data_IF_472341863948
#
_entry.id   IF_472341863948
#
_cell.length_a   1.000
_cell.length_b   1.000
_cell.length_c   1.000
_cell.angle_alpha   90.00
_cell.angle_beta   90.00
_cell.angle_gamma   90.00
#
_symmetry.space_group_name_H-M   'P 1'
#
loop_
_entity.id
_entity.type
_entity.pdbx_description
1 polymer ?
#
# COMPACT_ATOMS: atom_id res chain seq x y z
N UNK A 1 -15.48 53.89 -3.77
CA UNK A 1 -15.70 53.30 -2.45
C UNK A 1 -16.68 51.68 -3.23
N UNK A 2 -15.37 51.47 -3.78
CA UNK A 2 -16.52 49.64 -4.99
C UNK A 2 -15.47 48.71 -4.96
N UNK A 3 -14.25 48.76 -4.28
CA UNK A 3 -13.34 47.61 -4.18
C UNK A 3 -13.48 46.14 -3.50
N UNK A 4 -13.95 47.16 -1.78
CA UNK A 4 -13.79 46.05 -1.17
C UNK A 4 -14.62 45.24 -0.70
N UNK A 5 -16.08 45.12 -2.00
CA UNK A 5 -16.79 44.14 -1.76
C UNK A 5 -16.75 43.26 -2.83
N UNK A 6 -15.92 42.97 -3.58
CA UNK A 6 -15.29 41.81 -4.56
C UNK A 6 -14.71 40.65 -4.37
N UNK A 7 -13.34 41.88 -2.91
CA UNK A 7 -12.58 40.89 -2.74
C UNK A 7 -13.50 39.94 -1.31
N UNK A 8 -13.83 40.51 -0.84
CA UNK A 8 -14.65 39.68 0.33
C UNK A 8 -15.76 38.26 0.00
N UNK A 9 -16.69 38.58 -1.62
CA UNK A 9 -16.75 37.84 -2.12
C UNK A 9 -16.21 36.75 -2.50
N UNK A 10 -14.96 37.32 -3.36
CA UNK A 10 -13.94 36.18 -3.80
C UNK A 10 -13.53 35.42 -2.41
N UNK A 11 -12.96 35.55 -1.55
CA UNK A 11 -12.63 35.44 -0.34
C UNK A 11 -13.70 34.20 0.12
N UNK A 12 -15.30 34.25 0.09
CA UNK A 12 -15.84 33.91 0.18
C UNK A 12 -16.18 32.43 -0.30
N UNK A 13 -16.06 32.73 -1.70
CA UNK A 13 -16.63 31.61 -2.57
C UNK A 13 -15.09 30.76 -2.16
N UNK A 14 -13.94 31.47 -2.34
CA UNK A 14 -12.95 30.30 -2.14
C UNK A 14 -12.48 29.51 -1.30
N UNK A 15 -13.41 30.06 -0.22
CA UNK A 15 -13.53 29.05 1.11
C UNK A 15 -14.80 28.32 1.37
N UNK A 16 -15.52 28.22 0.57
CA UNK A 16 -16.45 27.32 0.01
C UNK A 16 -16.00 26.86 -0.68
N UNK A 17 -15.62 26.73 -1.80
CA UNK A 17 -14.79 25.76 -3.04
C UNK A 17 -14.17 25.33 -2.14
N UNK A 18 -12.85 25.40 -1.40
CA UNK A 18 -12.41 24.66 -0.24
C UNK A 18 -12.53 23.73 0.98
N UNK A 19 -13.46 24.89 1.01
CA UNK A 19 -14.65 23.37 2.45
C UNK A 19 -15.37 22.29 1.73
N UNK A 20 -15.81 22.52 0.48
CA UNK A 20 -16.41 21.59 -0.55
C UNK A 20 -15.94 20.41 -1.18
N UNK A 21 -14.44 21.23 -1.74
CA UNK A 21 -13.16 20.32 -2.04
C UNK A 21 -12.50 19.52 -0.59
N UNK A 22 -12.30 20.27 0.14
CA UNK A 22 -12.40 19.30 1.48
C UNK A 22 -12.88 18.22 2.44
N UNK A 23 -14.45 18.74 2.03
CA UNK A 23 -15.88 18.03 2.27
C UNK A 23 -15.91 16.46 1.08
N UNK A 24 -15.09 17.05 -0.14
CA UNK A 24 -14.91 15.86 -1.09
C UNK A 24 -14.11 14.56 -0.88
N UNK A 25 -12.87 15.44 -0.62
CA UNK A 25 -11.49 14.75 -0.18
C UNK A 25 -11.40 13.74 0.98
N UNK A 26 -12.15 14.43 2.00
CA UNK A 26 -12.73 13.67 3.29
C UNK A 26 -13.60 12.78 3.35
N UNK A 27 -14.79 12.95 2.47
CA UNK A 27 -15.94 11.99 2.42
C UNK A 27 -15.43 10.47 1.46
N UNK A 28 -14.26 11.24 0.57
CA UNK A 28 -13.70 10.30 -0.81
C UNK A 28 -13.03 9.11 0.24
N UNK A 29 -11.76 9.62 1.33
CA UNK A 29 -10.99 8.83 2.33
C UNK A 29 -12.24 7.93 3.59
N UNK A 30 -13.49 8.27 3.73
CA UNK A 30 -13.97 8.31 5.00
C UNK A 30 -15.25 7.10 3.76
N UNK A 31 -15.58 6.89 2.57
CA UNK A 31 -16.01 6.24 1.71
C UNK A 31 -15.00 5.06 0.94
N UNK A 32 -13.74 4.98 1.11
CA UNK A 32 -12.99 3.93 1.17
C UNK A 32 -12.62 3.29 2.44
N UNK A 33 -12.56 4.09 3.35
CA UNK A 33 -12.71 2.99 4.72
C UNK A 33 -13.63 2.53 5.21
N UNK A 34 -15.30 2.90 4.92
CA UNK A 34 -16.47 2.23 4.84
C UNK A 34 -16.28 1.19 3.97
N UNK A 35 -16.03 1.15 2.79
CA UNK A 35 -15.91 0.12 1.76
C UNK A 35 -14.95 -0.95 2.08
N UNK A 36 -13.34 -0.77 2.65
CA UNK A 36 -12.60 -1.95 3.11
C UNK A 36 -13.12 -2.27 4.57
N UNK A 37 -14.02 -1.83 5.41
CA UNK A 37 -14.54 -2.09 6.69
C UNK A 37 -15.85 -2.92 6.38
N UNK A 38 -16.71 -2.77 5.38
CA UNK A 38 -17.49 -3.81 4.83
C UNK A 38 -17.16 -5.06 3.83
N UNK A 39 -15.83 -4.69 3.10
CA UNK A 39 -15.33 -5.77 2.91
C UNK A 39 -14.30 -6.92 3.59
N UNK A 40 -13.80 -6.25 4.53
CA UNK A 40 -13.14 -7.07 5.44
C UNK A 40 -14.41 -7.54 6.74
N UNK A 41 -14.57 -8.96 6.80
CA UNK A 41 -15.98 -9.17 7.31
C UNK A 41 -15.55 -9.03 8.74
N UNK A 42 -14.01 -8.67 9.46
CA UNK A 42 -13.66 -9.07 10.50
C UNK A 42 -12.53 -7.79 10.86
N UNK A 43 -12.45 -7.15 11.52
CA UNK A 43 -11.01 -6.75 11.70
C UNK A 43 -9.67 -7.91 12.36
N UNK A 44 -8.73 -7.22 10.88
CA UNK A 44 -7.41 -8.19 11.06
C UNK A 44 -7.17 -8.64 11.97
N UNK A 45 -7.42 -9.67 12.83
CA UNK A 45 -6.80 -9.87 14.25
C UNK A 45 -5.70 -11.06 13.67
N UNK A 46 -4.56 -10.49 14.09
CA UNK A 46 -2.94 -11.92 14.13
C UNK A 46 -3.31 -13.06 14.69
N UNK A 47 -3.98 -14.18 14.13
CA UNK A 47 -4.05 -15.49 15.04
C UNK A 47 -2.83 -15.69 15.30
N UNK A 48 -2.78 -15.39 17.17
CA UNK A 48 -2.24 -16.20 17.79
C UNK A 48 -3.15 -16.84 18.28
N UNK A 49 -3.17 -18.40 17.66
CA UNK A 49 -4.09 -19.65 18.64
C UNK A 49 -3.24 -20.79 18.56
N UNK A 50 -3.26 -20.85 20.07
CA UNK A 50 -2.22 -22.17 20.24
C UNK A 50 -2.02 -23.38 19.87
N UNK A 51 -3.52 -23.52 18.98
CA UNK A 51 -4.11 -24.48 18.54
C UNK A 51 -3.29 -25.16 16.84
N UNK A 52 -2.05 -23.73 16.70
CA UNK A 52 -1.54 -24.24 14.91
C UNK A 52 0.10 -25.12 15.17
N UNK A 53 0.09 -26.08 16.33
CA UNK A 53 1.15 -26.41 16.78
C UNK A 53 1.70 -27.62 15.90
N UNK A 54 1.59 -27.76 15.08
CA UNK A 54 2.03 -28.95 14.44
C UNK A 54 2.24 -28.83 12.70
N UNK A 55 1.61 -27.95 12.03
CA UNK A 55 1.85 -27.71 10.91
C UNK A 55 2.73 -26.54 10.42
N UNK A 56 4.04 -27.26 9.84
CA UNK A 56 4.97 -26.24 9.31
C UNK A 56 5.69 -25.40 9.75
N UNK A 57 7.29 -25.58 10.33
CA UNK A 57 7.97 -24.94 10.55
C UNK A 57 8.69 -24.06 9.53
N UNK A 58 7.85 -23.89 8.49
CA UNK A 58 8.25 -23.18 7.09
C UNK A 58 8.23 -21.88 7.23
N UNK A 59 9.18 -21.09 7.14
CA UNK A 59 8.96 -19.54 6.55
C UNK A 59 7.43 -18.91 5.50
N UNK A 60 7.05 -18.07 6.09
CA UNK A 60 5.86 -17.39 5.33
C UNK A 60 5.59 -16.52 4.47
N UNK A 61 5.81 -15.99 3.72
CA UNK A 61 6.20 -15.17 2.96
C UNK A 61 4.74 -14.72 1.80
N UNK A 62 4.15 -13.10 2.00
CA UNK A 62 3.18 -13.36 0.42
C UNK A 62 4.12 -11.78 0.26
N UNK A 63 4.10 -11.76 -0.97
CA UNK A 63 4.74 -11.12 -2.27
C UNK A 63 3.40 -10.50 -3.28
N UNK A 64 3.41 -9.22 -2.74
CA UNK A 64 2.00 -8.84 -3.42
C UNK A 64 2.50 -7.65 -4.64
N UNK A 65 1.85 -7.88 -5.70
CA UNK A 65 2.77 -6.18 -6.91
C UNK A 65 1.07 -6.27 -6.98
N UNK A 66 1.28 -4.65 -6.85
CA UNK A 66 -0.02 -3.89 -6.73
C UNK A 66 -0.07 -3.34 -7.91
N UNK A 67 -1.69 -3.27 -8.57
CA UNK A 67 -1.84 -2.99 -9.70
C UNK A 67 -3.21 -2.93 -9.88
N UNK A 68 -4.19 -2.15 -11.54
CA UNK A 68 -5.27 -2.30 -11.22
C UNK A 68 -5.55 -3.49 -12.53
N UNK A 69 -6.86 -4.63 -12.30
CA UNK A 69 -6.82 -5.19 -13.28
C UNK A 69 -7.38 -5.10 -15.09
N UNK A 70 -6.41 -5.49 -15.96
CA UNK A 70 -7.45 -5.47 -17.08
C UNK A 70 -5.97 -4.02 -17.51
N UNK A 71 -5.37 -3.48 -16.69
CA UNK A 71 -4.29 -2.06 -16.61
C UNK A 71 -2.78 -2.29 -17.30
N UNK A 72 -2.95 -3.99 -17.39
CA UNK A 72 -1.42 -4.61 -17.77
C UNK A 72 -0.71 -3.25 -18.55
N UNK A 73 0.82 -2.88 -18.44
CA UNK A 73 1.70 -2.31 -19.01
C UNK A 73 1.37 -0.62 -18.67
N UNK A 74 0.82 -0.40 -17.40
CA UNK A 74 0.64 0.97 -17.29
C UNK A 74 1.81 0.61 -16.02
N UNK A 75 2.32 2.35 -15.53
CA UNK A 75 3.23 2.64 -14.24
C UNK A 75 2.44 2.37 -13.44
N UNK A 76 1.49 2.30 -12.67
CA UNK A 76 0.61 2.18 -11.98
C UNK A 76 0.22 0.88 -12.00
N UNK A 77 0.67 -0.47 -12.58
CA UNK A 77 0.19 -1.69 -12.37
C UNK A 77 2.00 -2.27 -12.47
N UNK A 78 2.72 -1.57 -12.37
CA UNK A 78 4.40 -2.08 -12.78
C UNK A 78 4.42 -3.55 -11.28
N UNK A 79 4.07 -3.27 -10.91
CA UNK A 79 3.81 -4.27 -9.23
C UNK A 79 3.57 -5.64 -9.73
N UNK A 80 2.37 -6.00 -10.67
CA UNK A 80 2.19 -6.94 -11.33
C UNK A 80 2.68 -7.53 -12.50
N UNK A 81 3.35 -6.75 -13.06
CA UNK A 81 4.61 -7.03 -14.31
C UNK A 81 5.64 -7.64 -13.36
N UNK A 82 6.35 -7.11 -12.56
CA UNK A 82 7.69 -7.55 -11.56
C UNK A 82 7.10 -9.22 -11.48
N UNK A 83 5.80 -8.89 -10.67
CA UNK A 83 5.44 -10.46 -10.28
C UNK A 83 5.04 -11.53 -10.98
N UNK A 84 5.11 -10.94 -12.08
CA UNK A 84 4.65 -11.99 -13.75
C UNK A 84 6.37 -12.61 -13.99
N UNK A 85 7.45 -11.58 -13.48
CA UNK A 85 8.33 -12.33 -14.13
C UNK A 85 9.07 -12.34 -13.29
N UNK A 86 9.16 -12.24 -11.80
CA UNK A 86 8.98 -13.35 -10.66
C UNK A 86 8.90 -14.64 -10.94
N UNK A 87 7.29 -14.82 -11.05
CA UNK A 87 6.78 -15.81 -11.42
C UNK A 87 7.06 -17.10 -12.50
N UNK A 88 7.91 -16.20 -13.71
CA UNK A 88 8.44 -16.74 -14.48
C UNK A 88 9.78 -17.31 -14.56
N UNK A 89 10.41 -16.62 -13.59
CA UNK A 89 11.76 -17.00 -13.03
C UNK A 89 11.85 -18.36 -12.28
N UNK A 90 10.92 -18.01 -11.36
CA UNK A 90 10.73 -19.44 -10.16
C UNK A 90 10.05 -20.61 -11.36
N UNK A 91 9.64 -20.51 -12.69
CA UNK A 91 9.26 -21.80 -13.32
C UNK A 91 7.65 -22.09 -12.51
N UNK A 92 6.79 -20.90 -12.99
CA UNK A 92 5.45 -20.79 -11.60
C UNK A 92 4.54 -20.32 -12.12
N UNK A 93 4.91 -19.39 -13.67
CA UNK A 93 4.13 -18.80 -14.08
C UNK A 93 2.87 -19.12 -14.56
N UNK A 94 2.76 -20.42 -14.73
CA UNK A 94 1.71 -21.07 -15.46
C UNK A 94 0.36 -21.44 -14.65
N UNK A 95 0.93 -21.49 -13.44
CA UNK A 95 0.00 -21.31 -12.22
C UNK A 95 -0.70 -20.96 -11.17
N UNK A 96 -0.98 -19.42 -12.13
CA UNK A 96 -1.73 -18.23 -11.34
C UNK A 96 -3.10 -18.96 -11.68
N UNK A 97 -3.92 -18.80 -10.66
CA UNK A 97 -5.02 -19.33 -10.42
C UNK A 97 -5.92 -18.12 -9.65
N UNK A 98 -6.81 -17.73 -9.98
CA UNK A 98 -8.49 -16.85 -8.91
C UNK A 98 -8.71 -17.35 -8.00
N UNK A 99 -8.25 -16.55 -7.00
CA UNK A 99 -9.10 -17.13 -5.74
C UNK A 99 -9.74 -15.93 -5.31
N UNK A 100 -10.96 -16.24 -5.36
CA UNK A 100 -12.74 -15.27 -4.84
C UNK A 100 -12.18 -15.09 -3.55
N UNK A 101 -11.80 -15.67 -2.68
CA UNK A 101 -11.70 -15.50 -1.44
C UNK A 101 -10.51 -14.26 -1.09
N UNK A 102 -9.70 -14.46 -1.79
CA UNK A 102 -8.52 -13.25 -1.67
C UNK A 102 -8.89 -11.99 -2.25
N UNK A 103 -9.92 -12.03 -3.60
CA UNK A 103 -10.15 -11.42 -4.21
C UNK A 103 -9.26 -10.92 -5.34
N UNK A 104 -8.32 -11.93 -5.57
CA UNK A 104 -7.18 -11.96 -6.34
C UNK A 104 -6.52 -13.33 -6.85
N UNK A 105 -5.58 -13.07 -7.62
CA UNK A 105 -4.79 -14.19 -8.70
C UNK A 105 -3.86 -14.60 -7.97
N UNK A 106 -3.42 -15.52 -7.65
CA UNK A 106 -2.46 -16.40 -6.38
C UNK A 106 -1.67 -17.64 -7.40
N UNK A 107 -0.37 -17.59 -7.08
CA UNK A 107 0.64 -18.64 -6.80
C UNK A 107 0.91 -19.31 -5.59
N UNK A 108 0.95 -20.52 -4.96
CA UNK A 108 1.69 -20.96 -3.70
C UNK A 108 2.96 -21.75 -4.38
N UNK A 109 4.07 -21.43 -3.72
CA UNK A 109 5.57 -21.81 -4.27
C UNK A 109 6.21 -22.10 -3.05
N UNK A 110 7.49 -22.71 -3.33
CA UNK A 110 8.63 -22.66 -2.20
C UNK A 110 9.75 -22.27 -2.53
N UNK A 111 10.81 -21.33 -1.99
CA UNK A 111 11.44 -20.87 -2.19
C UNK A 111 12.42 -21.31 -1.34
N UNK A 112 13.91 -21.95 -0.95
CA UNK A 112 14.52 -22.06 -0.13
C UNK A 112 13.93 -22.28 1.27
N UNK A 113 12.86 -23.23 1.16
CA UNK A 113 12.16 -23.69 2.84
C UNK A 113 11.43 -22.85 3.21
N UNK A 114 11.06 -21.59 2.47
CA UNK A 114 10.11 -20.56 2.55
C UNK A 114 9.03 -20.99 1.74
N UNK A 115 7.76 -20.84 2.06
CA UNK A 115 6.52 -21.12 1.74
C UNK A 115 6.20 -19.11 0.96
N UNK A 116 6.10 -19.68 -0.35
CA UNK A 116 6.05 -18.30 -1.40
C UNK A 116 4.48 -17.94 -1.61
N UNK A 117 3.65 -17.00 -1.14
CA UNK A 117 2.07 -16.96 -1.61
C UNK A 117 2.85 -15.72 -2.79
N UNK A 118 2.76 -16.19 -4.04
CA UNK A 118 2.58 -14.55 -5.12
C UNK A 118 0.96 -14.27 -5.02
N UNK A 119 0.64 -12.86 -5.01
CA UNK A 119 -0.47 -12.24 -5.15
C UNK A 119 -0.78 -11.41 -6.06
N UNK A 120 -1.80 -10.94 -7.02
CA UNK A 120 -1.78 -10.04 -8.07
C UNK A 120 -3.92 -9.92 -7.36
N UNK A 121 -3.86 -8.54 -6.74
CA UNK A 121 -4.92 -8.20 -6.50
C UNK A 121 -6.04 -7.94 -7.36
N UNK A 122 -7.32 -8.76 -7.58
CA UNK A 122 -7.98 -8.49 -9.01
C UNK A 122 -9.09 -7.12 -8.64
N UNK A 123 -8.47 -6.13 -7.65
CA UNK A 123 -9.71 -5.29 -6.90
C UNK A 123 -8.74 -3.75 -7.69
N UNK A 124 -9.40 -2.78 -7.91
CA UNK A 124 -8.91 -1.21 -8.13
C UNK A 124 -7.66 -1.30 -7.39
N UNK A 125 -6.84 -0.50 -7.62
CA UNK A 125 -5.82 0.03 -6.73
C UNK A 125 -6.44 0.37 -5.43
N UNK A 126 -7.28 1.41 -5.14
CA UNK A 126 -7.48 2.39 -3.78
C UNK A 126 -7.84 1.31 -2.75
N UNK A 127 -8.14 -0.28 -3.24
CA UNK A 127 -9.01 -1.21 -2.54
C UNK A 127 -8.24 -2.44 -2.23
N UNK A 128 -6.61 -2.19 -2.97
CA UNK A 128 -5.97 -3.50 -2.96
C UNK A 128 -5.28 -4.29 -1.87
N UNK A 129 -5.68 -2.90 -0.73
CA UNK A 129 -5.67 -3.69 0.40
C UNK A 129 -6.76 -4.95 1.11
N UNK A 130 -7.89 -4.58 0.94
CA UNK A 130 -8.90 -6.01 1.03
C UNK A 130 -8.23 -7.23 0.34
N UNK A 131 -7.61 -6.98 -0.58
CA UNK A 131 -7.28 -8.40 -1.33
C UNK A 131 -6.28 -9.16 -0.18
N UNK A 132 -5.03 -7.92 0.05
CA UNK A 132 -3.70 -8.53 1.04
C UNK A 132 -4.11 -8.61 2.30
N UNK A 133 -4.89 -8.20 2.86
CA UNK A 133 -5.47 -8.40 4.47
C UNK A 133 -5.88 -9.92 4.56
N UNK A 134 -7.14 -10.10 3.31
CA UNK A 134 -7.87 -11.73 3.58
C UNK A 134 -6.54 -12.54 2.35
N UNK A 135 -5.99 -12.20 2.08
CA UNK A 135 -4.72 -13.45 1.41
C UNK A 135 -3.25 -13.70 3.00
N UNK A 136 -3.22 -12.61 3.38
CA UNK A 136 -2.53 -12.64 5.21
C UNK A 136 -3.69 -13.52 6.11
N UNK A 137 -4.75 -13.16 6.19
CA UNK A 137 -5.25 -14.16 7.18
C UNK A 137 -5.58 -15.67 6.44
N UNK A 138 -6.22 -15.65 5.07
CA UNK A 138 -5.70 -16.97 4.58
C UNK A 138 -4.53 -17.59 4.79
N UNK A 139 -3.68 -17.30 4.73
CA UNK A 139 -2.33 -17.69 4.61
C UNK A 139 -1.63 -17.69 5.75
N UNK A 140 -2.03 -17.28 6.99
CA UNK A 140 -1.46 -17.12 8.01
C UNK A 140 -0.18 -16.30 8.21
N UNK A 141 -0.07 -15.24 7.21
CA UNK A 141 1.29 -14.57 7.43
C UNK A 141 0.95 -13.05 7.95
N UNK A 142 1.91 -12.90 8.67
CA UNK A 142 2.18 -11.90 9.37
C UNK A 142 2.39 -10.30 8.74
N UNK A 143 2.19 -9.20 9.05
CA UNK A 143 2.38 -7.85 8.51
C UNK A 143 4.06 -7.73 7.88
N UNK A 144 4.66 -8.00 8.67
CA UNK A 144 6.09 -7.85 8.94
C UNK A 144 6.86 -8.98 7.45
N UNK A 145 6.17 -10.21 7.10
CA UNK A 145 6.25 -11.41 5.93
C UNK A 145 5.67 -10.72 4.86
N UNK A 146 5.03 -9.35 4.41
CA UNK A 146 4.09 -9.07 3.76
C UNK A 146 5.43 -7.87 2.85
N UNK A 147 5.73 -8.23 1.44
CA UNK A 147 6.83 -7.62 0.77
C UNK A 147 5.36 -7.32 -0.40
N UNK A 148 5.30 -5.76 -0.31
CA UNK A 148 4.96 -5.08 -1.48
C UNK A 148 5.67 -4.75 -2.70
N UNK A 149 5.13 -4.81 -3.95
CA UNK A 149 5.61 -4.17 -5.11
C UNK A 149 5.30 -3.28 -5.42
N UNK A 150 5.27 -1.90 -5.99
CA UNK A 150 4.46 -0.58 -6.02
C UNK A 150 5.24 0.21 -7.00
N UNK A 151 4.84 0.88 -7.88
CA UNK A 151 5.54 2.35 -8.31
C UNK A 151 5.95 3.17 -6.98
N UNK A 152 7.05 4.24 -7.51
CA UNK A 152 7.27 5.35 -7.14
C UNK A 152 8.06 6.38 -7.38
N UNK A 153 6.89 7.43 -7.60
CA UNK A 153 7.19 8.77 -7.97
C UNK A 153 8.54 9.23 -8.09
N UNK A 154 8.88 9.87 -6.67
CA UNK A 154 10.45 10.20 -6.51
C UNK A 154 11.55 9.78 -6.66
N UNK A 155 11.66 8.42 -7.87
CA UNK A 155 12.68 8.06 -8.33
C UNK A 155 12.82 7.92 -9.97
N UNK A 156 13.58 7.68 -10.60
CA UNK A 156 13.42 7.89 -12.22
C UNK A 156 13.26 6.35 -12.24
N UNK A 157 12.60 5.80 -13.52
CA UNK A 157 12.65 4.49 -14.04
C UNK A 157 14.21 4.05 -14.16
N UNK A 158 14.51 2.81 -14.02
CA UNK A 158 15.71 2.07 -13.74
C UNK A 158 16.47 2.25 -11.94
N UNK A 159 15.94 2.62 -11.13
CA UNK A 159 15.97 3.15 -9.91
C UNK A 159 15.00 2.21 -9.16
N UNK A 160 15.37 0.98 -8.76
CA UNK A 160 14.73 0.16 -7.48
C UNK A 160 15.16 0.69 -6.15
N UNK A 161 14.40 0.44 -5.02
CA UNK A 161 14.92 0.41 -3.69
C UNK A 161 14.01 -0.24 -3.04
N UNK A 162 14.87 -1.26 -1.99
CA UNK A 162 13.70 -1.84 -0.75
C UNK A 162 13.85 -0.51 0.56
N UNK A 163 12.54 -0.99 0.76
CA UNK A 163 12.11 0.12 1.90
C UNK A 163 11.16 -0.60 2.78
N UNK A 164 11.69 -0.71 4.47
CA UNK A 164 10.87 -0.81 5.52
C UNK A 164 9.62 -0.41 6.08
N UNK A 165 8.16 -0.28 5.98
CA UNK A 165 7.82 0.21 6.18
C UNK A 165 7.47 1.67 6.01
N UNK A 166 6.60 2.44 6.68
CA UNK A 166 6.70 3.58 6.60
C UNK A 166 5.10 4.02 5.95
N UNK A 167 5.20 5.63 6.08
CA UNK A 167 4.08 6.10 4.95
C UNK A 167 3.79 5.66 3.71
N UNK A 168 2.40 5.66 2.95
CA UNK A 168 2.08 5.22 1.82
C UNK A 168 2.69 6.28 0.71
N UNK A 169 3.11 8.10 1.27
CA UNK A 169 3.68 8.90 0.30
C UNK A 169 2.79 9.25 -0.81
N UNK A 170 1.72 9.30 -0.90
CA UNK A 170 0.90 9.38 -1.70
C UNK A 170 0.02 8.19 -2.81
N UNK A 171 0.90 6.61 -2.47
CA UNK A 171 0.69 5.64 -3.36
C UNK A 171 -1.25 5.21 -2.73
N UNK A 172 -2.07 5.09 -3.49
CA UNK A 172 -3.33 4.44 -2.83
C UNK A 172 -3.47 3.05 -2.56
N UNK A 173 -2.54 2.30 -3.28
CA UNK A 173 -2.63 0.53 -3.49
C UNK A 173 -1.38 0.50 -1.53
N UNK A 174 -0.44 1.27 -1.76
CA UNK A 174 0.19 0.85 -0.25
C UNK A 174 -0.99 1.79 1.20
N UNK A 175 -1.35 2.62 0.34
CA UNK A 175 -2.51 3.52 1.81
C UNK A 175 -3.75 2.78 2.36
N UNK A 176 -4.20 1.63 1.13
CA UNK A 176 -5.22 0.64 1.03
C UNK A 176 -4.59 -0.47 2.44
N UNK A 177 -3.45 -0.75 1.31
CA UNK A 177 -2.75 -1.78 2.35
C UNK A 177 -2.85 -1.98 3.96
N UNK A 178 -2.00 -0.69 4.47
CA UNK A 178 -1.93 0.08 5.57
C UNK A 178 -3.17 0.06 6.87
N UNK A 179 -4.43 1.09 6.02
CA UNK A 179 -5.72 0.89 6.13
C UNK A 179 -5.99 -0.26 6.42
N UNK A 180 -6.14 -1.44 5.69
CA UNK A 180 -6.99 -2.50 5.94
C UNK A 180 -6.07 -3.60 7.15
N UNK A 181 -4.65 -3.87 6.93
CA UNK A 181 -3.98 -4.14 8.18
C UNK A 181 -3.64 -3.52 9.08
N UNK A 182 -4.11 -2.12 9.60
CA UNK A 182 -3.93 -1.71 11.08
C UNK A 182 -2.30 -1.22 10.88
N UNK A 183 -1.15 -1.56 10.36
CA UNK A 183 0.05 -1.42 10.30
C UNK A 183 0.49 -0.92 8.92
N UNK A 184 2.34 -0.19 9.00
CA UNK A 184 2.80 0.14 8.16
C UNK A 184 4.05 -0.49 7.69
N UNK A 185 4.17 -1.54 8.71
CA UNK A 185 5.80 -2.32 8.95
C UNK A 185 5.83 -3.20 7.42
N UNK A 186 4.65 -3.43 6.20
CA UNK A 186 5.63 -3.96 5.68
C UNK A 186 6.39 -3.85 4.56
N UNK A 187 7.46 -4.30 4.51
CA UNK A 187 8.64 -4.41 3.61
C UNK A 187 8.46 -3.96 2.27
N UNK A 188 9.00 -3.20 1.50
CA UNK A 188 8.52 -2.82 0.32
C UNK A 188 9.29 -2.83 -0.82
N UNK A 189 9.34 -3.44 -2.15
CA UNK A 189 10.16 -3.13 -3.35
C UNK A 189 9.24 -1.98 -4.29
N UNK A 190 10.23 -0.47 -4.07
CA UNK A 190 9.82 0.82 -4.82
C UNK A 190 10.52 0.26 -5.99
N UNK A 191 9.62 0.84 -7.12
CA UNK A 191 10.44 0.45 -9.00
C UNK A 191 9.92 1.87 -9.07
N UNK A 192 10.86 2.80 -9.36
CA UNK A 192 11.00 3.97 -9.92
C UNK A 192 10.03 4.15 -10.94
N UNK A 193 9.21 5.52 -11.47
CA UNK A 193 8.92 5.09 -12.68
C UNK A 193 8.41 7.12 -12.74
N UNK A 194 9.81 7.87 -12.21
CA UNK A 194 9.85 9.56 -12.55
C UNK A 194 8.11 10.60 -12.27
N UNK A 195 8.74 11.27 -11.41
CA UNK A 195 6.97 12.24 -11.94
C UNK A 195 6.97 12.65 -13.00
N UNK A 196 5.46 12.97 -13.07
CA UNK A 196 5.18 13.61 -14.74
C UNK A 196 6.04 14.90 -15.43
N UNK A 197 6.35 14.66 -16.64
CA UNK A 197 6.82 16.32 -16.64
C UNK A 197 5.89 17.05 -16.99
N UNK A 198 5.72 18.55 -17.25
CA UNK A 198 4.83 19.48 -17.75
C UNK A 198 3.92 19.81 -16.94
N UNK A 199 2.52 19.81 -17.80
CA UNK A 199 1.23 20.10 -17.08
C UNK A 199 0.43 18.37 -16.88
N UNK A 200 0.69 17.79 -16.83
CA UNK A 200 0.39 16.11 -16.54
C UNK A 200 0.63 15.72 -15.42
N UNK A 201 -1.43 15.64 -15.08
CA UNK A 201 -1.23 15.22 -13.26
C UNK A 201 -0.71 13.83 -13.26
N UNK A 202 -0.44 13.62 -11.97
CA UNK A 202 -0.06 12.26 -11.42
C UNK A 202 -0.70 11.07 -11.47
N UNK A 203 -2.51 11.47 -11.53
CA UNK A 203 -3.17 10.41 -11.79
C UNK A 203 -3.61 10.10 -13.49
N UNK A 204 -2.87 10.87 -14.28
CA UNK A 204 -2.88 10.73 -15.34
C UNK A 204 -1.63 10.07 -15.78
N UNK A 205 -0.02 10.29 -15.03
CA UNK A 205 1.00 9.66 -15.54
C UNK A 205 1.07 8.08 -14.81
N UNK A 206 0.54 7.75 -13.70
CA UNK A 206 0.64 6.74 -13.22
C UNK A 206 -0.41 5.35 -14.17
N UNK A 207 -1.47 5.97 -14.50
CA UNK A 207 -2.62 5.41 -15.34
C UNK A 207 -2.04 5.03 -16.94
N UNK A 208 -0.87 5.80 -17.35
CA UNK A 208 -0.54 6.00 -18.69
C UNK A 208 0.47 4.61 -18.73
N UNK A 209 0.40 3.98 -19.88
CA UNK A 209 1.38 3.15 -20.38
C UNK A 209 3.12 3.38 -20.50
N UNK A 210 3.72 3.40 -20.15
CA UNK A 210 5.36 3.18 -20.93
C UNK A 210 5.21 3.52 -22.20
N UNK A 211 6.40 4.28 -22.57
CA UNK A 211 6.67 4.48 -24.16
C UNK A 211 7.49 3.36 -24.45
N UNK A 212 7.93 3.96 -25.69
CA UNK A 212 8.70 2.97 -26.52
C UNK A 212 9.98 2.67 -25.78
N UNK A 213 10.74 3.91 -24.99
CA UNK A 213 12.23 4.79 -24.92
C UNK A 213 11.99 3.67 -23.39
N UNK A 214 10.77 4.41 -22.37
CA UNK A 214 10.93 3.25 -20.92
C UNK A 214 10.99 1.80 -21.30
N UNK A 215 10.34 1.41 -22.33
CA UNK A 215 10.38 -0.03 -22.18
C UNK A 215 11.82 -0.70 -22.71
N UNK A 216 12.57 -0.18 -23.47
CA UNK A 216 14.08 -0.40 -23.62
C UNK A 216 14.44 -0.59 -22.17
N UNK A 217 14.28 0.16 -21.32
CA UNK A 217 14.49 0.17 -19.58
C UNK A 217 13.97 -0.80 -18.73
N UNK A 218 12.51 -0.91 -19.25
CA UNK A 218 11.89 -1.90 -18.30
C UNK A 218 12.31 -3.29 -18.12
N UNK A 219 12.64 -3.85 -19.10
CA UNK A 219 13.16 -5.03 -18.96
C UNK A 219 14.14 -5.48 -17.88
N UNK A 220 15.37 -4.40 -18.24
CA UNK A 220 16.88 -4.76 -16.88
C UNK A 220 15.86 -4.02 -15.71
N UNK A 221 15.05 -3.37 -15.78
CA UNK A 221 14.43 -2.66 -13.97
C UNK A 221 13.51 -4.54 -13.50
N UNK A 222 12.82 -4.95 -14.39
CA UNK A 222 12.08 -6.39 -14.15
C UNK A 222 13.25 -7.65 -13.65
N UNK A 223 14.31 -7.80 -14.28
CA UNK A 223 14.76 -8.29 -13.73
C UNK A 223 15.57 -7.70 -12.62
N UNK A 224 16.49 -6.92 -12.18
CA UNK A 224 16.89 -6.51 -11.34
C UNK A 224 15.56 -6.40 -10.09
N UNK A 225 14.96 -5.96 -10.30
CA UNK A 225 13.50 -6.29 -9.27
C UNK A 225 13.20 -7.93 -8.75
N UNK A 226 13.49 -8.79 -9.78
CA UNK A 226 13.57 -9.98 -9.63
C UNK A 226 14.59 -10.06 -8.56
N UNK A 227 15.43 -10.07 -8.75
CA UNK A 227 16.81 -10.34 -8.50
C UNK A 227 17.00 -10.31 -6.92
N UNK A 228 16.64 -8.72 -6.80
CA UNK A 228 16.28 -8.11 -5.21
C UNK A 228 14.97 -8.97 -4.25
N UNK A 229 13.99 -9.47 -5.25
CA UNK A 229 12.60 -10.37 -4.11
C UNK A 229 13.22 -11.70 -4.08
N UNK A 230 14.10 -12.80 -5.25
CA UNK A 230 14.50 -13.55 -4.93
C UNK A 230 16.06 -13.78 -3.32
N UNK A 231 16.49 -12.17 -3.14
CA UNK A 231 17.41 -12.49 -1.97
C UNK A 231 16.82 -11.68 -1.15
N UNK A 232 15.58 -11.09 -0.94
CA UNK A 232 14.69 -11.05 0.29
C UNK A 232 13.60 -12.35 0.42
N UNK A 233 13.66 -13.15 -0.40
CA UNK A 233 12.99 -14.49 0.16
C UNK A 233 13.95 -15.53 0.68
N UNK A 234 15.32 -15.41 0.03
CA UNK A 234 16.77 -16.05 0.36
C UNK A 234 17.26 -15.66 1.59
N UNK A 235 16.51 -14.57 2.03
CA UNK A 235 17.68 -13.91 3.54
C UNK A 235 17.10 -14.91 4.57
N UNK A 236 17.96 -15.31 5.44
CA UNK A 236 17.65 -16.08 6.61
C UNK A 236 17.35 -14.90 7.64
N UNK A 237 16.28 -14.38 8.23
CA UNK A 237 16.54 -13.35 9.34
C UNK A 237 16.68 -14.47 10.41
N UNK A 238 18.06 -12.93 11.13
CA UNK A 238 18.10 -13.56 11.99
C UNK A 238 17.67 -13.55 13.60
N UNK A 239 17.40 -14.16 14.11
CA UNK A 239 16.20 -14.17 14.90
C UNK A 239 16.39 -12.88 15.79
N UNK A 240 17.74 -12.74 16.06
CA UNK A 240 18.31 -11.39 17.49
C UNK A 240 18.80 -10.29 16.84
N UNK A 241 19.00 -10.42 15.16
CA UNK A 241 19.37 -9.12 14.93
C UNK A 241 18.10 -7.89 15.32
N UNK A 242 18.31 -6.75 16.03
CA UNK A 242 17.25 -5.55 16.44
C UNK A 242 16.83 -5.12 14.96
N UNK A 243 15.52 -5.14 14.67
CA UNK A 243 15.17 -4.30 13.50
C UNK A 243 15.49 -3.06 14.37
N UNK A 244 16.34 -1.90 13.81
CA UNK A 244 16.34 -0.80 15.10
C UNK A 244 15.21 -0.05 14.69
N UNK A 245 14.35 0.17 15.70
CA UNK A 245 12.93 1.13 15.99
C UNK A 245 12.86 1.72 15.00
N UNK A 246 12.18 1.17 14.04
CA UNK A 246 11.34 2.09 12.97
C UNK A 246 10.44 2.93 13.79
N UNK A 247 10.49 3.92 14.28
CA UNK A 247 9.18 4.60 14.64
C UNK A 247 8.31 4.74 14.32
N UNK A 248 7.79 3.69 13.98
CA UNK A 248 6.09 3.43 13.31
C UNK A 248 5.55 3.66 14.82
N UNK A 249 5.51 4.89 15.05
CA UNK A 249 4.17 5.25 15.74
C UNK A 249 3.00 4.47 15.65
N UNK A 250 2.28 3.72 16.20
CA UNK A 250 1.13 3.30 16.34
C UNK A 250 0.09 3.99 15.88
N UNK A 251 -0.12 4.27 14.40
CA UNK A 251 -1.15 5.37 13.95
C UNK A 251 -2.59 5.48 15.16
N UNK A 252 -2.88 4.56 15.87
CA UNK A 252 -3.50 4.96 16.92
C UNK A 252 -3.30 6.01 17.66
N UNK A 253 -2.26 5.86 18.81
CA UNK A 253 -1.74 6.53 19.74
C UNK A 253 -1.72 8.07 19.71
N UNK A 254 -1.62 8.31 18.32
CA UNK A 254 -1.28 9.69 17.94
C UNK A 254 -2.53 10.78 17.95
N UNK A 255 -3.51 9.93 17.49
CA UNK A 255 -4.80 10.19 17.50
C UNK A 255 -5.59 10.36 18.97
N UNK A 256 -5.51 9.70 20.14
CA UNK A 256 -5.80 9.77 21.13
C UNK A 256 -5.59 11.31 21.86
N UNK A 257 -3.93 11.34 21.59
CA UNK A 257 -2.88 12.78 22.54
C UNK A 257 -3.65 13.98 21.60
N UNK A 258 -3.99 13.92 20.31
CA UNK A 258 -4.61 14.99 19.48
C UNK A 258 -5.90 15.55 20.01
N UNK A 259 -6.68 14.55 19.70
CA UNK A 259 -7.95 14.43 20.24
C UNK A 259 -8.19 15.01 21.87
N UNK A 260 -7.44 14.70 22.47
CA UNK A 260 -7.03 15.05 24.60
C UNK A 260 -6.30 16.48 24.29
N UNK A 261 -5.98 16.73 23.42
CA UNK A 261 -5.48 18.28 23.38
C UNK A 261 -5.79 19.44 23.08
N UNK A 262 -7.37 19.10 22.45
CA UNK A 262 -8.09 19.90 21.50
C UNK A 262 -9.54 19.93 22.36
N UNK A 263 -9.60 20.21 23.53
CA UNK A 263 -10.69 20.78 24.25
C UNK A 263 -10.62 21.99 25.13
N UNK A 264 -11.07 23.23 24.82
CA UNK A 264 -10.97 24.16 25.72
C UNK A 264 -11.97 23.94 26.99
N UNK A 265 -11.11 24.35 27.96
CA UNK A 265 -11.61 24.47 29.41
C UNK A 265 -12.96 25.51 29.12
N UNK A 266 -13.82 25.48 29.08
CA UNK A 266 -15.25 26.15 29.21
C UNK A 266 -16.10 25.53 30.38
N UNK A 267 -15.49 26.10 31.64
CA UNK A 267 -16.58 26.33 33.06
C UNK A 267 -16.02 26.78 34.08
N UNK A 268 -15.21 27.72 33.88
CA UNK A 268 -15.09 28.24 35.64
C UNK A 268 -15.26 29.75 35.82
N UNK A 269 -16.57 30.55 34.96
CA UNK A 269 -16.74 32.23 35.75
C UNK A 269 -18.31 32.06 35.89
N UNK A 270 -18.54 31.17 37.12
CA UNK A 270 -19.88 32.17 37.72
C UNK A 270 -19.81 31.47 39.58
N UNK A 271 -19.44 32.85 39.89
CA UNK A 271 -18.77 33.06 41.78
C UNK A 271 -17.79 33.94 41.85
N UNK A 272 -18.40 35.28 41.52
CA UNK A 272 -18.09 36.29 42.58
C UNK A 272 -18.75 37.83 42.03
N UNK A 273 -19.73 37.82 42.14
CA UNK A 273 -20.42 39.26 42.64
C UNK A 273 -21.98 39.06 43.38
#
# INVERSE_FOLDING_TARGET
MKGVTVLSKFCRCLSRFFKKLLNFVTMRRLLTRVINRVLVSSPFTPAMGIEAEIHTHGRRKLVVGLGNPGMEGTRHSIGMAVLGALAARLGVADRWRGDKHVSGEVIVSEVQHTHVVLLRPRLLMNINGVSVAKAAGKYSIKPEDILLVHDELDKPLGKIAVKHGGSARGHNGVRSCVDCLQTDVMPRLRVGIGRPAGKTSVERHVLGRFSSEEQKVLDSVLVQSVDVLLSQLSQQQDPQSPSSPAEGRRAAQKREERERSASPAEDAAAAQS
#
